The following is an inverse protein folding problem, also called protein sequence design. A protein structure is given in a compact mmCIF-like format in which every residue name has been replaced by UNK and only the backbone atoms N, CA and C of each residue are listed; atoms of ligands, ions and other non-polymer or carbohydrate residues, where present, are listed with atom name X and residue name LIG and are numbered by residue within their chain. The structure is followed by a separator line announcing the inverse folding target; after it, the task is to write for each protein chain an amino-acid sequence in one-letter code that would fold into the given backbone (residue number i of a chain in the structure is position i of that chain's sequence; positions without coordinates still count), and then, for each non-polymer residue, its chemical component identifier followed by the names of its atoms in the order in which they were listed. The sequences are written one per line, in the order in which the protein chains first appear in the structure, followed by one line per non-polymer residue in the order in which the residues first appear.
data_IF_019696811485
#
_entry.id   IF_019696811485
#
_cell.length_a   1.000
_cell.length_b   1.000
_cell.length_c   1.000
_cell.angle_alpha   90.00
_cell.angle_beta   90.00
_cell.angle_gamma   90.00
#
_symmetry.space_group_name_H-M   'P 1'
#
loop_
_entity.id
_entity.type
_entity.pdbx_description
1 polymer ?
#
# COMPACT_ATOMS: atom_id res chain seq x y z
N UNK A 1 -19.46 -58.97 53.44
CA UNK A 1 -19.39 -57.21 53.93
C UNK A 1 -18.80 -56.53 52.59
N UNK A 2 -19.39 -56.53 51.55
CA UNK A 2 -19.41 -56.21 50.31
C UNK A 2 -19.19 -54.90 49.89
N UNK A 3 -18.05 -53.91 49.98
CA UNK A 3 -17.79 -52.74 49.41
C UNK A 3 -18.13 -52.27 48.17
N UNK A 4 -19.13 -51.36 48.01
CA UNK A 4 -19.11 -50.69 46.62
C UNK A 4 -18.74 -49.40 46.46
N UNK A 5 -17.35 -49.55 45.54
CA UNK A 5 -17.07 -47.90 45.20
C UNK A 5 -17.40 -47.89 43.99
N UNK A 6 -17.99 -46.20 44.35
CA UNK A 6 -18.70 -45.37 43.47
C UNK A 6 -17.58 -44.72 42.66
N UNK A 7 -16.66 -45.12 41.23
CA UNK A 7 -16.00 -43.80 40.60
C UNK A 7 -16.62 -42.84 39.71
N UNK A 8 -16.63 -41.58 40.38
CA UNK A 8 -17.25 -40.77 39.39
C UNK A 8 -16.04 -40.00 38.59
N UNK A 9 -16.42 -40.04 37.28
CA UNK A 9 -15.88 -39.64 36.28
C UNK A 9 -15.99 -38.33 35.71
N UNK A 10 -15.23 -37.39 36.18
CA UNK A 10 -15.18 -36.08 36.24
C UNK A 10 -14.80 -35.59 34.37
N UNK A 11 -16.23 -35.16 33.60
CA UNK A 11 -15.52 -34.60 31.89
C UNK A 11 -15.15 -33.15 32.11
N UNK A 12 -13.82 -32.91 31.71
CA UNK A 12 -13.75 -31.26 32.29
C UNK A 12 -13.42 -30.89 30.46
N UNK A 13 -14.53 -30.40 30.18
CA UNK A 13 -14.50 -29.18 29.07
C UNK A 13 -13.71 -28.18 28.97
N UNK A 14 -12.13 -28.55 28.28
CA UNK A 14 -11.35 -27.70 27.94
C UNK A 14 -12.26 -26.71 27.20
N UNK A 15 -12.96 -25.83 27.39
CA UNK A 15 -13.37 -24.44 26.49
C UNK A 15 -12.23 -23.89 25.92
N UNK A 16 -11.80 -24.10 24.74
CA UNK A 16 -10.23 -23.30 24.11
C UNK A 16 -11.23 -22.05 23.75
N UNK A 17 -10.64 -21.49 24.24
CA UNK A 17 -10.89 -19.84 23.56
C UNK A 17 -9.94 -19.78 22.58
N UNK A 18 -10.62 -19.82 20.79
CA UNK A 18 -9.94 -18.92 19.87
C UNK A 18 -9.58 -17.86 19.90
N UNK A 19 -8.25 -17.89 19.91
CA UNK A 19 -8.05 -16.11 19.76
C UNK A 19 -7.88 -16.12 18.35
N UNK A 20 -8.70 -15.63 17.84
CA UNK A 20 -8.85 -14.64 16.23
C UNK A 20 -8.06 -14.05 16.24
N UNK A 21 -6.39 -14.40 15.57
CA UNK A 21 -5.56 -13.31 15.20
C UNK A 21 -6.37 -12.28 14.49
N UNK A 22 -6.78 -11.16 15.26
CA UNK A 22 -6.47 -10.55 14.16
C UNK A 22 -5.75 -9.80 12.72
N UNK A 23 -6.13 -9.82 11.74
CA UNK A 23 -5.61 -9.34 10.32
C UNK A 23 -4.33 -8.21 10.81
N UNK A 24 -3.46 -8.21 11.31
CA UNK A 24 -2.62 -6.69 11.61
C UNK A 24 -2.80 -5.67 9.97
N UNK A 25 -3.19 -4.95 10.24
CA UNK A 25 -2.88 -3.51 8.69
C UNK A 25 -1.12 -4.37 8.56
N UNK A 26 -1.39 -3.91 7.19
CA UNK A 26 0.10 -3.81 6.62
C UNK A 26 0.79 -2.23 7.23
N UNK A 27 1.26 -2.29 8.06
CA UNK A 27 2.47 -0.95 8.89
C UNK A 27 3.05 -0.17 7.87
N UNK A 28 3.15 0.93 7.92
CA UNK A 28 3.83 1.92 7.34
C UNK A 28 5.30 1.40 7.62
N UNK A 29 6.25 0.95 7.95
CA UNK A 29 7.32 0.16 7.85
C UNK A 29 8.45 0.36 6.80
N UNK A 30 9.60 -0.14 7.10
CA UNK A 30 10.88 -0.14 6.12
C UNK A 30 10.90 -1.17 4.80
N UNK A 31 9.58 -1.72 5.07
CA UNK A 31 9.70 -2.93 4.01
C UNK A 31 8.55 -2.75 3.05
N UNK A 32 7.61 -1.80 3.51
CA UNK A 32 6.84 -1.53 2.93
C UNK A 32 6.38 -1.30 1.04
N UNK A 33 7.47 -0.74 0.63
CA UNK A 33 7.88 -0.68 -0.65
C UNK A 33 8.20 -1.74 -1.30
N UNK A 34 8.58 -2.43 -0.74
CA UNK A 34 9.15 -3.96 -1.25
C UNK A 34 7.71 -4.82 -1.00
N UNK A 35 6.95 -4.82 0.23
CA UNK A 35 5.35 -4.94 -0.12
C UNK A 35 4.81 -4.79 -1.57
N UNK A 36 4.62 -3.57 -1.62
CA UNK A 36 4.42 -2.86 -2.68
C UNK A 36 4.35 -3.70 -4.22
N UNK A 37 6.19 -3.14 -4.50
CA UNK A 37 6.87 -4.30 -5.34
C UNK A 37 6.19 -5.35 -5.79
N UNK A 38 6.15 -6.25 -5.01
CA UNK A 38 5.51 -7.84 -4.89
C UNK A 38 4.39 -7.79 -5.26
N UNK A 39 3.08 -6.62 -4.58
CA UNK A 39 1.74 -6.93 -5.34
C UNK A 39 1.40 -6.25 -6.93
N UNK A 40 2.35 -5.01 -6.68
CA UNK A 40 2.27 -4.36 -8.15
C UNK A 40 2.80 -5.61 -9.18
N UNK A 41 3.71 -6.01 -8.99
CA UNK A 41 4.53 -7.12 -10.25
C UNK A 41 3.87 -9.00 -10.37
N UNK A 42 3.89 -9.28 -8.66
CA UNK A 42 3.74 -10.63 -8.76
C UNK A 42 4.85 -11.83 -8.39
N UNK A 43 6.43 -10.19 -8.12
CA UNK A 43 7.62 -10.76 -8.49
C UNK A 43 8.29 -11.09 -6.83
N UNK A 44 8.94 -12.95 -7.22
CA UNK A 44 9.43 -13.27 -5.55
C UNK A 44 11.11 -12.81 -5.78
N UNK A 45 11.70 -12.26 -6.65
CA UNK A 45 13.38 -11.76 -6.75
C UNK A 45 13.60 -10.94 -5.14
N UNK A 46 14.90 -10.95 -4.89
CA UNK A 46 15.54 -10.25 -3.82
C UNK A 46 15.44 -8.89 -3.97
N UNK A 47 14.86 -7.88 -3.37
CA UNK A 47 14.67 -6.31 -3.46
C UNK A 47 15.68 -5.89 -2.58
N UNK A 48 16.25 -4.66 -3.09
CA UNK A 48 16.59 -3.96 -1.81
C UNK A 48 15.73 -2.36 -1.77
N UNK A 49 15.18 -2.46 -0.76
CA UNK A 49 14.36 -0.84 -0.62
C UNK A 49 15.21 0.07 0.28
N UNK A 50 15.38 1.19 -0.33
CA UNK A 50 15.98 1.92 0.19
C UNK A 50 15.09 3.45 0.46
N UNK A 51 15.37 3.16 2.07
CA UNK A 51 14.30 4.41 2.77
C UNK A 51 15.19 5.57 2.45
N UNK A 52 14.04 6.86 1.89
CA UNK A 52 15.04 7.73 1.99
C UNK A 52 14.37 8.71 3.62
N UNK A 53 15.56 9.30 4.08
CA UNK A 53 15.39 10.26 4.71
C UNK A 53 14.50 11.65 5.15
N UNK A 54 14.79 11.68 3.75
CA UNK A 54 14.13 13.40 3.10
C UNK A 54 13.53 13.61 1.90
N UNK A 55 12.51 14.52 1.63
CA UNK A 55 11.72 14.33 0.01
C UNK A 55 12.90 14.55 -0.98
N UNK A 56 14.32 15.44 -0.91
CA UNK A 56 15.20 16.01 -1.55
C UNK A 56 15.71 14.81 -2.49
N UNK A 57 16.34 14.13 -1.58
CA UNK A 57 17.03 12.73 -1.69
C UNK A 57 16.45 11.71 -2.74
N UNK A 58 15.04 11.88 -2.30
CA UNK A 58 13.82 10.76 -2.70
C UNK A 58 13.74 11.29 -4.12
N UNK A 59 13.54 12.66 -4.30
CA UNK A 59 13.36 13.04 -5.60
C UNK A 59 14.15 13.05 -6.42
N UNK A 60 15.31 12.82 -6.43
CA UNK A 60 16.60 12.66 -6.97
C UNK A 60 16.82 11.32 -7.51
N UNK A 61 16.59 10.50 -6.45
CA UNK A 61 17.11 8.84 -6.84
C UNK A 61 16.16 7.88 -8.13
N UNK A 62 16.66 7.45 -8.23
CA UNK A 62 16.41 6.32 -9.72
C UNK A 62 16.20 4.86 -9.36
N UNK A 63 15.93 4.35 -9.44
CA UNK A 63 15.63 2.47 -9.37
C UNK A 63 16.67 1.89 -10.46
N UNK A 64 17.08 0.60 -9.75
CA UNK A 64 18.12 0.09 -10.52
C UNK A 64 17.29 -1.38 -11.09
N UNK A 65 18.33 -2.11 -12.14
CA UNK A 65 17.16 -3.55 -12.23
C UNK A 65 18.35 -4.49 -11.67
N UNK A 66 19.38 -3.85 -11.69
CA UNK A 66 20.80 -5.22 -11.24
C UNK A 66 21.89 -4.70 -9.64
N UNK A 67 22.08 -4.60 -8.78
CA UNK A 67 20.94 -5.78 -8.06
C UNK A 67 19.42 -4.58 -8.57
N UNK A 68 18.04 -5.43 -7.93
CA UNK A 68 17.38 -4.79 -7.74
C UNK A 68 17.25 -3.41 -6.72
N UNK A 69 17.15 -2.26 -7.18
CA UNK A 69 17.23 -1.50 -6.00
C UNK A 69 15.29 -0.60 -6.38
N UNK A 70 14.96 -0.06 -5.16
CA UNK A 70 13.62 -0.02 -5.30
C UNK A 70 13.97 1.41 -4.28
N UNK A 71 12.72 2.30 -4.27
CA UNK A 71 12.92 3.37 -3.64
C UNK A 71 11.60 3.33 -2.07
N UNK A 72 11.53 4.17 -1.35
CA UNK A 72 10.02 4.67 -0.42
C UNK A 72 11.04 5.78 0.51
N UNK A 73 9.57 6.77 -0.09
CA UNK A 73 9.66 8.16 0.61
C UNK A 73 8.51 7.94 1.68
N UNK A 74 7.98 8.60 2.74
CA UNK A 74 7.61 8.52 4.06
C UNK A 74 6.77 9.87 4.28
N UNK A 75 5.71 10.68 3.81
CA UNK A 75 5.13 11.41 4.30
C UNK A 75 4.22 11.30 5.84
N UNK A 76 4.50 12.09 6.59
CA UNK A 76 3.75 12.00 7.65
C UNK A 76 3.21 13.83 8.18
N UNK A 77 2.16 13.68 9.06
CA UNK A 77 1.48 14.91 9.66
C UNK A 77 1.96 15.30 10.59
N UNK A 78 3.27 14.64 11.05
CA UNK A 78 3.96 14.70 12.02
C UNK A 78 3.21 13.99 13.47
N UNK A 79 2.10 13.58 13.49
CA UNK A 79 1.89 12.41 14.05
C UNK A 79 2.00 10.89 13.77
N UNK A 80 1.66 10.60 12.14
CA UNK A 80 1.84 9.63 11.61
C UNK A 80 1.71 9.71 9.92
N UNK A 81 2.54 8.27 9.37
CA UNK A 81 2.93 8.83 8.26
C UNK A 81 0.88 8.82 7.46
N UNK A 82 0.90 9.49 6.43
CA UNK A 82 -0.02 9.92 5.57
C UNK A 82 -0.58 9.44 3.87
N UNK A 83 1.13 9.54 3.86
CA UNK A 83 1.03 8.89 2.69
C UNK A 83 2.54 8.52 2.22
N UNK A 84 2.78 7.45 1.43
CA UNK A 84 4.23 6.61 1.02
C UNK A 84 4.45 6.64 -0.31
N UNK A 85 5.66 7.38 -0.59
CA UNK A 85 5.98 7.30 -2.18
C UNK A 85 6.93 6.35 -1.97
N UNK A 86 6.09 5.14 -2.97
CA UNK A 86 7.18 3.88 -4.01
C UNK A 86 7.54 4.09 -5.34
N UNK A 87 9.10 4.27 -5.13
CA UNK A 87 9.58 3.91 -6.72
C UNK A 87 10.45 2.44 -7.31
N UNK A 88 9.41 1.76 -8.24
CA UNK A 88 9.14 0.35 -8.30
C UNK A 88 9.74 -0.27 -9.79
N UNK A 89 10.30 -1.08 -10.00
CA UNK A 89 10.20 -2.13 -10.99
C UNK A 89 8.95 -2.64 -12.32
N UNK A 90 8.99 -2.55 -13.41
CA UNK A 90 7.88 -2.83 -13.75
C UNK A 90 8.42 -4.66 -14.40
N UNK A 91 6.93 -5.06 -14.01
CA UNK A 91 6.97 -6.48 -14.88
C UNK A 91 7.97 -6.98 -16.16
N UNK A 92 7.58 -6.13 -16.96
CA UNK A 92 8.32 -6.23 -18.38
C UNK A 92 9.59 -6.17 -17.81
N UNK A 93 10.22 -5.03 -17.07
CA UNK A 93 11.99 -5.15 -17.09
C UNK A 93 12.39 -6.54 -16.01
N UNK A 94 11.25 -6.20 -15.43
CA UNK A 94 11.62 -7.73 -14.24
C UNK A 94 11.77 -8.80 -15.20
N UNK A 95 10.77 -9.17 -16.44
CA UNK A 95 10.83 -10.23 -16.74
C UNK A 95 11.96 -10.46 -17.99
N UNK A 96 12.50 -9.52 -18.68
CA UNK A 96 13.76 -9.19 -19.83
C UNK A 96 15.15 -9.11 -18.45
N UNK A 97 14.96 -8.62 -17.70
CA UNK A 97 16.24 -9.34 -16.90
C UNK A 97 16.90 -10.47 -16.28
N UNK A 98 15.47 -11.19 -16.01
CA UNK A 98 15.10 -11.76 -14.78
C UNK A 98 14.86 -13.57 -15.10
N UNK A 99 14.29 -13.07 -16.61
CA UNK A 99 13.30 -14.20 -17.03
C UNK A 99 12.30 -14.35 -17.27
N UNK A 100 11.30 -14.59 -17.76
CA UNK A 100 9.52 -14.62 -17.91
C UNK A 100 8.48 -14.72 -16.42
N UNK A 101 9.30 -15.70 -15.78
CA UNK A 101 8.87 -16.07 -14.45
C UNK A 101 8.97 -15.11 -13.62
N UNK A 102 9.79 -14.19 -13.62
CA UNK A 102 10.42 -13.26 -12.77
C UNK A 102 9.09 -12.53 -12.15
N UNK A 103 8.10 -12.55 -13.03
CA UNK A 103 7.08 -11.29 -12.32
C UNK A 103 6.07 -11.50 -13.51
N UNK A 104 4.54 -11.30 -13.00
CA UNK A 104 3.30 -12.01 -13.16
C UNK A 104 2.35 -10.99 -14.49
N UNK A 105 3.04 -9.53 -14.28
CA UNK A 105 2.02 -8.27 -14.71
C UNK A 105 1.83 -7.06 -13.74
N UNK A 106 1.65 -5.68 -14.34
CA UNK A 106 1.40 -4.76 -13.39
C UNK A 106 0.38 -4.70 -12.73
N UNK A 107 0.10 -4.71 -11.76
CA UNK A 107 -1.35 -4.08 -11.47
C UNK A 107 -1.10 -1.96 -11.38
N UNK A 108 -2.46 -1.56 -10.93
CA UNK A 108 -2.51 -0.15 -10.82
C UNK A 108 -1.95 0.32 -9.56
N UNK A 109 -1.71 1.66 -9.14
CA UNK A 109 -1.81 2.24 -8.13
C UNK A 109 -2.78 2.49 -6.84
N UNK A 110 -3.95 2.39 -8.01
CA UNK A 110 -5.41 2.67 -7.38
C UNK A 110 -5.50 0.80 -7.07
N UNK A 111 -5.00 0.08 -7.47
CA UNK A 111 -5.33 -1.66 -6.75
C UNK A 111 -4.90 -1.48 -5.91
N UNK A 112 -3.50 -1.14 -5.58
CA UNK A 112 -2.45 -0.78 -4.36
C UNK A 112 -3.30 -0.01 -2.72
N UNK A 113 -3.95 0.98 -3.53
CA UNK A 113 -4.65 2.01 -2.66
C UNK A 113 -6.14 1.11 -2.44
N UNK A 114 -6.01 0.15 -2.77
CA UNK A 114 -7.95 -0.24 -2.73
C UNK A 114 -7.56 -1.42 -1.48
N UNK A 115 -6.77 -2.68 -2.27
CA UNK A 115 -6.15 -3.36 -0.84
C UNK A 115 -5.74 -2.93 0.38
N UNK A 116 -5.35 -1.41 0.30
CA UNK A 116 -4.72 -1.13 1.77
C UNK A 116 -6.04 -0.30 2.55
N UNK A 117 -7.03 -0.06 1.97
CA UNK A 117 -8.23 0.45 2.28
C UNK A 117 -8.86 -0.86 2.78
N UNK A 118 -9.50 -1.57 2.15
CA UNK A 118 -9.86 -2.89 2.63
C UNK A 118 -8.88 -3.51 3.95
N UNK A 119 -7.52 -3.72 3.58
CA UNK A 119 -7.19 -4.37 4.65
C UNK A 119 -7.34 -3.37 5.73
N UNK A 120 -7.27 -1.82 6.14
CA UNK A 120 -7.60 -1.04 6.98
C UNK A 120 -9.18 -1.34 7.74
N UNK A 121 -10.10 -1.33 6.63
CA UNK A 121 -11.19 -1.81 7.42
C UNK A 121 -11.31 -3.47 8.07
N UNK A 122 -10.96 -3.97 7.07
CA UNK A 122 -10.48 -5.50 7.54
C UNK A 122 -9.82 -5.80 9.12
N UNK A 123 -9.02 -5.11 9.74
CA UNK A 123 -8.30 -4.48 10.54
C UNK A 123 -9.03 -4.09 11.41
N UNK A 124 -10.13 -3.62 11.51
CA UNK A 124 -11.06 -3.12 12.61
C UNK A 124 -11.13 -4.23 13.44
N UNK A 125 -11.46 -3.44 14.73
CA UNK A 125 -11.87 -4.23 15.87
C UNK A 125 -13.59 -4.04 15.81
N UNK A 126 -14.51 -4.39 16.70
CA UNK A 126 -15.80 -4.25 16.90
C UNK A 126 -16.66 -3.00 17.48
N UNK A 127 -15.28 -2.58 18.49
CA UNK A 127 -15.75 -1.10 18.80
C UNK A 127 -15.07 -0.12 17.93
N UNK A 128 -14.33 -0.64 17.45
CA UNK A 128 -13.96 0.58 16.36
C UNK A 128 -14.74 0.83 15.17
N UNK A 129 -14.97 -0.48 14.76
CA UNK A 129 -16.55 -0.74 13.68
C UNK A 129 -17.53 0.28 13.90
N UNK A 130 -18.02 0.11 15.62
CA UNK A 130 -19.28 1.12 15.85
C UNK A 130 -19.14 2.54 16.10
N UNK A 131 -17.80 2.87 15.79
CA UNK A 131 -17.30 4.15 15.82
C UNK A 131 -17.03 5.24 14.19
N UNK A 132 -16.91 4.19 13.48
CA UNK A 132 -17.12 4.16 11.72
C UNK A 132 -17.30 5.74 11.73
N UNK A 133 -16.91 6.56 10.98
CA UNK A 133 -17.35 7.95 10.53
C UNK A 133 -17.56 7.90 9.16
N UNK A 134 -16.50 7.01 8.42
CA UNK A 134 -16.76 6.72 7.11
C UNK A 134 -16.88 5.36 6.73
N UNK A 135 -17.88 4.72 5.93
CA UNK A 135 -18.27 3.38 5.66
C UNK A 135 -17.64 3.17 4.72
N UNK A 136 -17.15 2.23 4.02
CA UNK A 136 -16.44 1.35 3.19
C UNK A 136 -16.94 1.76 1.86
N UNK A 137 -18.03 1.82 1.26
CA UNK A 137 -19.16 2.52 0.37
C UNK A 137 -18.92 3.72 0.32
N UNK A 138 -18.39 4.58 0.80
CA UNK A 138 -18.35 6.30 0.96
C UNK A 138 -16.73 6.55 0.66
N UNK A 139 -16.23 5.23 0.53
CA UNK A 139 -14.54 5.66 -0.38
C UNK A 139 -14.89 5.41 -1.20
N UNK A 140 -14.00 6.26 -2.35
CA UNK A 140 -13.64 6.28 -3.50
C UNK A 140 -12.52 6.18 -4.24
N UNK A 141 -12.06 5.19 -4.71
CA UNK A 141 -10.50 4.58 -5.22
C UNK A 141 -10.63 5.12 -6.62
N UNK A 142 -10.20 6.57 -6.81
CA UNK A 142 -9.96 6.63 -8.66
C UNK A 142 -9.03 6.12 -8.83
N UNK A 143 -9.28 6.00 -10.57
CA UNK A 143 -8.00 5.53 -11.37
C UNK A 143 -6.45 6.21 -11.44
N UNK A 144 -5.62 5.73 -11.13
CA UNK A 144 -4.15 6.33 -11.83
C UNK A 144 -4.28 7.45 -12.42
N UNK A 145 -3.91 8.77 -12.47
CA UNK A 145 -3.88 10.02 -12.95
C UNK A 145 -2.35 9.15 -13.38
N UNK A 146 -2.34 9.01 -14.43
CA UNK A 146 -0.32 8.37 -15.24
C UNK A 146 0.02 9.72 -16.11
N UNK A 147 1.27 9.77 -15.19
CA UNK A 147 2.23 10.49 -15.74
C UNK A 147 3.48 9.69 -16.33
N UNK A 148 4.57 10.56 -17.12
CA UNK A 148 5.80 10.24 -17.52
C UNK A 148 7.14 10.64 -16.91
N UNK A 149 6.63 11.88 -16.71
CA UNK A 149 7.82 12.87 -16.05
C UNK A 149 8.03 13.11 -14.58
N UNK A 150 8.92 12.63 -13.80
CA UNK A 150 9.54 12.59 -12.54
C UNK A 150 8.78 14.40 -12.28
N UNK A 151 9.02 15.09 -12.44
CA UNK A 151 8.29 16.52 -11.90
C UNK A 151 7.15 16.38 -11.78
N UNK A 152 6.67 16.11 -12.69
CA UNK A 152 4.75 16.12 -13.14
C UNK A 152 4.56 15.16 -11.59
N UNK A 153 4.95 13.76 -12.03
CA UNK A 153 4.85 13.26 -10.42
C UNK A 153 5.31 13.40 -8.77
N UNK A 154 5.74 14.41 -8.93
CA UNK A 154 6.17 14.61 -7.48
C UNK A 154 5.80 16.33 -7.41
N UNK A 155 4.75 16.89 -7.98
CA UNK A 155 4.04 18.11 -8.27
C UNK A 155 2.87 17.59 -7.06
N UNK A 156 2.49 18.65 -6.41
CA UNK A 156 1.64 18.74 -5.05
C UNK A 156 -0.15 18.53 -5.86
N UNK A 157 -0.89 17.92 -5.15
CA UNK A 157 -2.14 17.58 -6.12
C UNK A 157 -2.98 16.82 -4.37
N UNK A 158 -4.47 17.08 -4.39
CA UNK A 158 -5.28 16.81 -3.57
C UNK A 158 -5.26 15.00 -4.07
N UNK A 159 -4.83 14.65 -2.80
CA UNK A 159 -4.17 13.18 -2.48
C UNK A 159 -5.44 12.35 -2.02
N UNK A 160 -6.04 12.56 -1.04
CA UNK A 160 -6.96 12.14 -0.34
C UNK A 160 -8.14 13.88 -0.14
N UNK A 161 -9.29 13.57 -0.86
CA UNK A 161 -10.13 14.99 -0.24
C UNK A 161 -11.53 13.93 -0.17
N UNK A 162 -12.64 15.22 0.45
CA UNK A 162 -13.55 15.26 0.20
C UNK A 162 -14.83 15.74 -1.08
N UNK A 163 -15.34 14.68 -1.71
CA UNK A 163 -15.76 15.31 -3.21
C UNK A 163 -17.02 15.52 -3.16
N UNK A 164 -17.73 16.20 -4.38
CA UNK A 164 -19.07 16.36 -3.94
C UNK A 164 -20.15 15.54 -3.67
N UNK A 165 -19.91 14.73 -3.65
CA UNK A 165 -21.07 13.30 -2.94
C UNK A 165 -20.79 13.05 -1.62
N UNK A 166 -19.85 14.51 -1.06
CA UNK A 166 -19.22 14.22 0.71
C UNK A 166 -19.08 12.81 0.77
N UNK A 167 -18.50 12.13 -0.07
CA UNK A 167 -17.45 10.78 -0.24
C UNK A 167 -16.30 11.22 -0.07
N UNK A 168 -15.13 10.03 0.49
CA UNK A 168 -13.83 9.96 0.75
C UNK A 168 -13.24 9.87 -0.66
N UNK A 169 -12.59 10.54 -1.33
CA UNK A 169 -11.66 10.39 -2.72
C UNK A 169 -10.39 10.10 -2.02
N UNK A 170 -9.57 8.59 -3.07
CA UNK A 170 -8.29 9.07 -2.68
C UNK A 170 -7.79 8.86 -3.64
N UNK A 171 -6.70 9.43 -4.38
CA UNK A 171 -6.57 9.57 -5.77
C UNK A 171 -5.20 9.32 -5.90
N UNK A 172 -4.86 8.32 -6.53
CA UNK A 172 -3.18 7.51 -7.37
C UNK A 172 -2.69 8.47 -8.24
N UNK A 173 -1.67 8.89 -8.11
CA UNK A 173 -0.69 9.40 -8.76
C UNK A 173 0.31 8.43 -9.38
N UNK A 174 -0.29 8.13 -10.54
CA UNK A 174 0.99 6.70 -10.95
C UNK A 174 2.25 7.61 -12.09
N UNK A 175 3.92 7.37 -11.76
CA UNK A 175 4.70 7.86 -12.66
C UNK A 175 4.72 6.07 -13.43
N UNK A 176 4.39 5.62 -15.12
CA UNK A 176 4.39 4.65 -15.29
C UNK A 176 5.30 4.61 -16.92
N UNK A 177 6.34 3.98 -16.70
CA UNK A 177 6.95 3.93 -18.27
C UNK A 177 7.18 2.17 -18.26
N UNK A 178 6.64 1.97 -19.06
CA UNK A 178 6.93 0.31 -19.81
C UNK A 178 8.32 0.12 -20.14
N UNK A 179 9.03 -1.00 -19.88
CA UNK A 179 10.56 -1.31 -20.25
C UNK A 179 10.57 -1.63 -21.80
N UNK A 180 9.24 -1.97 -21.97
CA UNK A 180 8.89 -2.12 -24.02
C UNK A 180 8.60 -0.77 -24.64
N UNK A 181 8.57 0.32 -23.52
CA UNK A 181 7.90 1.50 -24.31
C UNK A 181 8.39 1.95 -25.46
N UNK A 182 8.14 1.86 -26.83
CA UNK A 182 8.90 2.06 -27.89
C UNK A 182 9.30 4.02 -27.73
N UNK A 183 8.50 4.59 -27.52
CA UNK A 183 8.45 6.47 -27.54
C UNK A 183 10.10 6.47 -26.28
N UNK A 184 10.07 5.29 -25.53
CA UNK A 184 11.19 5.46 -24.28
C UNK A 184 12.80 4.97 -24.90
N UNK A 185 12.72 4.34 -25.96
CA UNK A 185 13.53 3.40 -26.02
C UNK A 185 14.96 3.84 -26.63
N UNK A 186 15.09 5.15 -26.64
CA UNK A 186 16.78 5.89 -26.65
C UNK A 186 16.33 6.60 -25.57
N UNK A 187 15.47 6.41 -24.39
CA UNK A 187 15.90 7.39 -22.78
C UNK A 187 17.21 6.56 -21.94
N UNK A 188 17.70 6.91 -21.57
CA UNK A 188 18.64 6.07 -20.43
C UNK A 188 17.70 5.08 -19.43
N UNK A 189 18.33 3.89 -19.53
CA UNK A 189 17.84 2.82 -18.77
C UNK A 189 16.81 3.02 -17.45
N UNK A 190 18.13 3.99 -16.53
CA UNK A 190 17.63 4.56 -15.37
C UNK A 190 15.59 5.46 -15.54
N UNK A 191 15.63 5.21 -16.62
CA UNK A 191 14.12 5.84 -16.66
C UNK A 191 12.86 5.33 -17.12
N UNK A 192 13.15 4.08 -17.84
CA UNK A 192 12.44 2.64 -18.46
C UNK A 192 12.25 1.82 -17.48
N UNK A 193 11.37 1.59 -17.84
CA UNK A 193 11.00 -0.34 -16.81
C UNK A 193 10.42 0.94 -15.43
N UNK A 194 9.69 1.35 -15.09
CA UNK A 194 9.12 2.43 -13.79
C UNK A 194 7.87 2.49 -13.58
N UNK A 195 7.75 1.84 -12.32
CA UNK A 195 5.89 1.82 -11.76
C UNK A 195 6.09 3.09 -10.49
N UNK A 196 6.35 4.34 -10.52
CA UNK A 196 6.29 4.92 -8.98
C UNK A 196 4.73 5.09 -8.78
N UNK A 197 4.36 4.74 -7.41
CA UNK A 197 3.23 5.13 -6.69
C UNK A 197 2.96 5.93 -5.51
N UNK A 198 2.16 7.15 -5.63
CA UNK A 198 1.87 7.59 -3.91
C UNK A 198 0.87 6.95 -3.65
N UNK A 199 0.90 6.56 -2.40
CA UNK A 199 -0.23 5.60 -2.02
C UNK A 199 -0.63 5.92 -0.22
N UNK A 200 -1.87 5.30 0.25
CA UNK A 200 -2.00 5.70 1.48
C UNK A 200 -1.25 4.80 2.34
N UNK A 201 -1.13 5.75 3.07
CA UNK A 201 -0.02 4.99 4.68
C UNK A 201 -1.48 4.33 5.35
N UNK A 202 -1.22 3.14 6.01
CA UNK A 202 -2.73 2.12 6.32
C UNK A 202 -2.90 3.06 7.67
N UNK A 203 -2.21 3.30 8.41
CA UNK A 203 -2.43 4.65 9.59
C UNK A 203 -3.38 5.47 8.81
N UNK A 204 -2.96 6.21 8.34
CA UNK A 204 -3.81 7.58 7.75
C UNK A 204 -5.04 7.22 7.44
N UNK A 205 -5.19 6.25 6.64
CA UNK A 205 -6.61 5.25 6.28
C UNK A 205 -7.46 5.13 7.47
N UNK A 206 -6.71 4.26 8.57
CA UNK A 206 -7.66 3.82 9.77
C UNK A 206 -8.02 5.21 10.47
N UNK A 207 -7.30 5.94 10.70
CA UNK A 207 -7.29 7.47 11.19
C UNK A 207 -8.76 8.28 10.92
N UNK A 208 -8.62 8.48 9.33
CA UNK A 208 -9.52 8.67 8.43
C UNK A 208 -10.82 8.08 9.03
N UNK A 209 -11.32 7.37 8.65
CA UNK A 209 -12.26 6.64 8.82
C UNK A 209 -12.44 6.27 10.16
N UNK A 210 -12.03 6.56 11.19
CA UNK A 210 -12.51 6.57 12.43
C UNK A 210 -12.90 8.24 12.95
N UNK A 211 -12.03 8.75 11.54
CA UNK A 211 -12.76 10.75 12.14
C UNK A 211 -11.69 10.84 13.32
N UNK A 212 -11.03 9.87 13.61
CA UNK A 212 -9.38 10.97 14.51
C UNK A 212 -8.57 12.18 13.61
N UNK A 213 -8.66 12.42 11.98
CA UNK A 213 -8.15 13.30 11.46
C UNK A 213 -9.51 13.20 10.52
N UNK A 214 -9.64 14.50 10.09
CA UNK A 214 -10.17 15.03 8.79
C UNK A 214 -10.05 14.61 7.52
N UNK A 215 -11.21 14.02 6.63
CA UNK A 215 -10.64 14.41 5.28
C UNK A 215 -10.28 15.60 4.69
N UNK A 216 -9.58 16.11 3.80
CA UNK A 216 -9.23 17.59 3.60
C UNK A 216 -10.01 17.66 2.72
N UNK A 217 -10.65 19.22 2.62
CA UNK A 217 -10.95 19.70 1.32
C UNK A 217 -10.47 19.93 0.23
N UNK A 218 -10.81 19.71 -0.91
CA UNK A 218 -10.20 19.65 -2.53
C UNK A 218 -9.59 21.31 -2.63
N UNK A 219 -8.15 21.72 -2.67
CA UNK A 219 -7.73 22.77 -3.02
C UNK A 219 -8.51 23.67 -4.00
N UNK A 220 -8.64 24.88 -3.83
CA UNK A 220 -9.34 25.67 -4.45
C UNK A 220 -8.74 26.10 -6.03
N UNK A 221 -8.45 25.72 -7.36
CA UNK A 221 -7.98 26.23 -8.34
C UNK A 221 -8.82 26.74 -8.48
#
# INVERSE_FOLDING_TARGET
MNVRVLTALTVLSLVGCGMTAYAQVPATDKDFCERVQRDLTGTTLKLNNIVYPDFDSFKESKTKIDPIEIGQFVISDGISPTRVSCKTKTSDHLQDRYGQDAAKGDKSCADINRATMDAAYGALTDDEKAKLKIVRADVVIEPDTTVFMGSQWVEDYDFVYRGPEAKMHVMGKSLYVTWTNIAFRLAPERFRGVRYCHLIAPEYAKRLVLGETQVPMPSKN
#
